data_IF_743283940716
#
_entry.id   IF_743283940716
#
_cell.length_a   1.000
_cell.length_b   1.000
_cell.length_c   1.000
_cell.angle_alpha   90.00
_cell.angle_beta   90.00
_cell.angle_gamma   90.00
#
_symmetry.space_group_name_H-M   'P 1'
#
loop_
_entity.id
_entity.type
_entity.pdbx_description
1 polymer ?
#
# COMPACT_ATOMS: atom_id res chain seq x y z
N UNK A 1 -27.67 -21.59 74.08
CA UNK A 1 -27.32 -21.15 72.85
C UNK A 1 -28.38 -20.47 72.68
N UNK A 2 -27.81 -18.94 72.04
CA UNK A 2 -26.47 -18.32 71.72
C UNK A 2 -26.50 -17.01 71.96
N UNK A 3 -25.72 -16.34 73.00
CA UNK A 3 -25.70 -15.21 73.08
C UNK A 3 -24.64 -14.19 72.72
N UNK A 4 -24.47 -13.44 71.70
CA UNK A 4 -23.65 -12.55 71.13
C UNK A 4 -24.00 -11.21 70.89
N UNK A 5 -23.07 -10.04 71.45
CA UNK A 5 -23.22 -9.06 71.88
C UNK A 5 -23.13 -8.55 70.19
N UNK A 6 -23.55 -7.32 69.88
CA UNK A 6 -23.05 -6.26 68.50
C UNK A 6 -21.88 -5.43 69.48
N UNK A 7 -20.68 -5.42 68.67
CA UNK A 7 -19.75 -4.32 69.57
C UNK A 7 -19.45 -3.67 68.08
N UNK A 8 -19.75 -2.43 68.57
CA UNK A 8 -19.00 -1.20 67.78
C UNK A 8 -17.55 -0.77 66.72
N UNK A 9 -17.29 -1.09 66.26
CA UNK A 9 -15.79 -0.96 65.79
C UNK A 9 -15.80 1.18 65.43
N UNK A 10 -15.45 1.29 65.86
CA UNK A 10 -14.95 2.99 65.12
C UNK A 10 -13.98 3.13 64.74
N UNK A 11 -14.04 3.42 63.45
CA UNK A 11 -13.09 3.93 62.03
C UNK A 11 -13.04 4.99 62.60
N UNK A 12 -11.25 5.45 63.22
CA UNK A 12 -10.36 6.51 62.77
C UNK A 12 -10.10 6.67 61.38
N UNK A 13 -10.65 7.80 60.93
CA UNK A 13 -10.49 8.79 59.28
C UNK A 13 -8.95 9.33 59.91
N UNK A 14 -7.72 9.04 59.41
CA UNK A 14 -7.06 9.94 59.18
C UNK A 14 -7.01 10.91 57.70
N UNK A 15 -6.62 11.95 58.25
CA UNK A 15 -6.26 13.07 57.24
C UNK A 15 -5.35 12.67 55.97
N UNK A 16 -5.76 12.47 54.93
CA UNK A 16 -4.56 12.51 53.97
C UNK A 16 -4.47 13.79 53.51
N UNK A 17 -3.03 14.20 53.70
CA UNK A 17 -2.42 15.76 53.04
C UNK A 17 -2.65 15.42 51.74
N UNK A 18 -3.53 15.93 50.60
CA UNK A 18 -3.38 16.57 49.39
C UNK A 18 -2.10 17.62 49.36
N UNK A 19 -0.80 16.94 48.98
CA UNK A 19 0.30 17.21 48.49
C UNK A 19 -0.16 18.04 47.02
N UNK A 20 -0.96 19.32 47.06
CA UNK A 20 -1.14 19.78 45.58
C UNK A 20 0.14 20.84 45.17
N UNK A 21 1.50 19.56 44.17
CA UNK A 21 2.54 19.77 43.40
C UNK A 21 1.86 21.06 42.24
N UNK A 22 1.50 22.17 42.44
CA UNK A 22 1.39 23.02 41.13
C UNK A 22 2.28 23.76 40.72
N UNK A 23 3.32 22.38 39.74
CA UNK A 23 3.77 22.74 38.93
C UNK A 23 3.20 23.27 37.32
N UNK A 24 3.56 24.61 37.36
CA UNK A 24 3.35 25.06 36.16
C UNK A 24 4.36 24.77 35.05
N UNK A 25 4.37 23.21 34.83
CA UNK A 25 4.75 23.01 33.54
C UNK A 25 4.08 23.73 32.02
N UNK A 26 4.93 24.92 31.31
CA UNK A 26 4.64 25.04 30.59
C UNK A 26 4.32 24.22 29.35
N UNK A 27 3.25 23.18 29.05
CA UNK A 27 3.27 22.16 28.08
C UNK A 27 4.08 22.60 26.70
N UNK A 28 4.87 22.28 26.30
CA UNK A 28 5.59 22.41 24.75
C UNK A 28 4.31 22.56 23.73
N UNK A 29 4.21 23.74 23.26
CA UNK A 29 3.44 24.16 21.98
C UNK A 29 3.80 22.79 21.01
N UNK A 30 3.16 21.94 20.59
CA UNK A 30 2.69 21.23 19.25
C UNK A 30 2.95 21.65 18.29
N UNK A 31 3.51 23.17 17.74
CA UNK A 31 3.78 24.10 16.58
C UNK A 31 5.12 24.12 16.06
N UNK A 32 5.78 23.25 17.09
CA UNK A 32 6.78 23.10 16.61
C UNK A 32 7.69 21.56 16.31
N UNK A 33 7.09 20.18 15.90
CA UNK A 33 7.31 19.65 15.53
C UNK A 33 7.67 19.48 13.71
N UNK A 34 9.22 19.29 13.58
CA UNK A 34 9.66 19.34 12.31
C UNK A 34 8.88 18.30 11.20
N UNK A 35 8.07 18.78 10.47
CA UNK A 35 6.93 18.02 9.66
C UNK A 35 7.90 16.92 8.79
N UNK A 36 7.70 15.78 9.07
CA UNK A 36 8.13 14.97 8.41
C UNK A 36 7.97 14.38 7.14
N UNK A 37 9.42 14.39 7.00
CA UNK A 37 10.11 14.29 5.63
C UNK A 37 9.45 12.83 4.99
N UNK A 38 8.10 13.20 3.65
CA UNK A 38 8.01 12.41 2.83
C UNK A 38 8.66 11.70 1.89
N UNK A 39 8.68 10.49 1.67
CA UNK A 39 9.64 10.05 0.65
C UNK A 39 8.85 10.12 -0.50
N UNK A 40 8.59 10.28 -1.83
CA UNK A 40 7.72 10.67 -2.78
C UNK A 40 8.25 9.71 -4.35
N UNK A 41 7.06 8.53 -4.42
CA UNK A 41 7.44 8.17 -6.30
C UNK A 41 7.78 9.33 -6.98
N UNK A 42 8.74 8.06 -7.98
CA UNK A 42 9.42 9.07 -9.34
C UNK A 42 9.81 10.17 -8.58
N UNK A 43 10.62 10.16 -7.84
CA UNK A 43 11.79 11.09 -7.78
C UNK A 43 13.13 10.27 -7.75
N UNK A 44 14.36 11.80 -7.19
CA UNK A 44 15.77 11.35 -6.74
C UNK A 44 15.89 10.37 -5.74
N UNK A 45 14.78 10.38 -4.83
CA UNK A 45 15.08 9.50 -3.63
C UNK A 45 13.39 8.65 -3.54
N UNK A 46 13.55 7.25 -4.23
CA UNK A 46 11.87 6.86 -4.32
C UNK A 46 12.04 5.99 -3.15
N UNK A 47 10.66 5.79 -2.58
CA UNK A 47 10.48 4.71 -1.49
C UNK A 47 11.35 3.60 -1.38
N UNK A 48 12.06 3.27 -0.29
CA UNK A 48 13.25 2.14 -0.08
C UNK A 48 12.18 1.38 1.30
N UNK A 49 10.68 1.14 1.69
CA UNK A 49 10.17 0.62 2.26
C UNK A 49 8.57 1.00 1.63
N UNK A 50 7.97 0.07 1.89
CA UNK A 50 6.48 -0.42 0.98
C UNK A 50 5.28 -0.86 1.37
N UNK A 51 4.59 -0.71 2.09
CA UNK A 51 3.48 -1.29 2.64
C UNK A 51 2.66 -1.58 0.88
N UNK A 52 2.19 -3.21 1.30
CA UNK A 52 0.90 -2.74 0.25
C UNK A 52 -0.47 -3.47 0.89
N UNK A 53 -1.41 -2.72 1.19
CA UNK A 53 -2.78 -2.49 1.34
C UNK A 53 -3.68 -3.15 0.46
N UNK A 54 -4.54 -4.26 0.63
CA UNK A 54 -5.33 -4.43 -0.38
C UNK A 54 -6.41 -5.75 -0.16
N UNK A 55 -6.46 -6.37 -1.60
CA UNK A 55 -7.50 -7.86 -1.25
C UNK A 55 -6.16 -8.91 -2.33
N UNK A 56 -7.61 -9.75 -2.65
CA UNK A 56 -6.93 -10.83 -3.55
C UNK A 56 -5.92 -9.94 -5.32
N UNK A 57 -6.23 -9.00 -5.59
CA UNK A 57 -5.55 -8.61 -6.77
C UNK A 57 -4.03 -8.63 -6.54
N UNK A 58 -4.29 -7.64 -5.07
CA UNK A 58 -2.56 -8.07 -4.47
C UNK A 58 -2.10 -9.40 -4.30
N UNK A 59 -3.02 -10.40 -3.45
CA UNK A 59 -1.93 -12.02 -2.73
C UNK A 59 -1.94 -12.53 -4.09
N UNK A 60 -2.62 -12.80 -5.19
CA UNK A 60 -2.69 -13.40 -6.34
C UNK A 60 -1.22 -14.11 -6.39
N UNK A 61 -1.08 -15.15 -7.23
CA UNK A 61 0.45 -15.29 -8.00
C UNK A 61 1.45 -15.25 -6.71
N UNK A 62 1.57 -15.38 -5.52
CA UNK A 62 2.32 -15.20 -4.66
C UNK A 62 2.63 -14.17 -4.04
N UNK A 63 1.61 -13.25 -4.28
CA UNK A 63 1.50 -11.85 -3.50
C UNK A 63 2.11 -10.48 -4.58
N UNK A 64 2.22 -9.85 -5.09
CA UNK A 64 1.98 -8.35 -6.06
C UNK A 64 3.74 -8.39 -5.45
N UNK A 65 4.34 -7.75 -4.18
CA UNK A 65 5.03 -7.14 -3.23
C UNK A 65 6.57 -8.09 -4.08
N UNK A 66 6.06 -9.03 -3.79
CA UNK A 66 7.41 -10.62 -4.00
C UNK A 66 7.74 -10.30 -5.72
N UNK A 67 6.64 -10.25 -6.73
CA UNK A 67 7.00 -10.30 -7.97
C UNK A 67 7.48 -9.05 -8.23
N UNK A 68 7.05 -7.48 -7.72
CA UNK A 68 7.82 -6.39 -7.64
C UNK A 68 9.37 -6.26 -7.57
N UNK A 69 9.36 -7.25 -6.03
CA UNK A 69 10.61 -7.11 -5.26
C UNK A 69 11.78 -7.86 -6.60
N UNK A 70 11.36 -9.19 -7.17
CA UNK A 70 12.25 -9.63 -8.35
C UNK A 70 12.46 -9.23 -9.47
N UNK A 71 11.06 -8.20 -9.64
CA UNK A 71 10.83 -7.35 -11.20
C UNK A 71 12.38 -6.47 -10.38
N UNK A 72 11.96 -6.01 -9.58
CA UNK A 72 13.09 -4.76 -9.62
C UNK A 72 14.23 -5.09 -9.25
N UNK A 73 14.65 -6.39 -8.91
CA UNK A 73 15.89 -6.58 -8.67
C UNK A 73 16.59 -7.20 -9.90
N UNK A 74 15.79 -7.63 -11.45
CA UNK A 74 15.90 -8.10 -12.43
C UNK A 74 16.91 -6.84 -13.18
N UNK A 75 15.86 -6.21 -13.20
CA UNK A 75 16.03 -4.33 -13.86
C UNK A 75 17.49 -3.69 -14.25
N UNK A 76 17.02 -3.57 -15.12
CA UNK A 76 18.30 -2.23 -15.17
C UNK A 76 18.59 -1.42 -14.17
N UNK A 77 19.67 -0.56 -13.56
CA UNK A 77 19.66 0.49 -12.54
C UNK A 77 18.90 -0.49 -10.68
N UNK A 78 18.28 -1.74 -10.71
CA UNK A 78 18.34 -2.39 -10.22
C UNK A 78 17.91 -1.72 -8.60
N UNK A 79 19.45 -1.25 -8.09
CA UNK A 79 19.65 -0.25 -6.79
C UNK A 79 18.41 0.75 -7.12
N UNK A 80 18.57 1.40 -8.00
CA UNK A 80 17.03 2.31 -7.53
C UNK A 80 15.73 2.22 -7.17
N UNK A 81 15.41 0.34 -7.59
CA UNK A 81 13.70 0.07 -7.03
C UNK A 81 14.38 -0.96 -6.17
N UNK A 82 15.39 -1.37 -5.40
CA UNK A 82 15.57 -2.06 -4.29
C UNK A 82 14.84 -1.40 -3.01
N UNK A 83 13.91 -2.16 -2.69
CA UNK A 83 12.95 -1.89 -1.61
C UNK A 83 12.59 -3.10 -0.11
N UNK A 84 12.55 -2.62 0.89
CA UNK A 84 11.66 -3.62 1.87
C UNK A 84 10.50 -3.70 1.07
N UNK A 85 9.67 -5.12 1.07
CA UNK A 85 8.12 -5.03 1.30
C UNK A 85 7.02 -5.70 2.54
N UNK A 86 6.21 -5.11 2.45
CA UNK A 86 5.37 -6.31 3.03
C UNK A 86 4.01 -6.06 2.68
N UNK A 87 3.03 -6.69 3.28
CA UNK A 87 1.70 -7.07 1.70
C UNK A 87 0.75 -7.71 3.09
N UNK A 88 -0.14 -6.55 3.04
CA UNK A 88 -1.65 -6.79 4.15
C UNK A 88 -2.79 -6.81 2.86
N UNK A 89 -3.27 -7.94 3.05
CA UNK A 89 -4.50 -8.63 2.10
C UNK A 89 -5.54 -8.99 2.72
N UNK A 90 -6.65 -8.96 2.94
CA UNK A 90 -7.92 -9.01 3.08
C UNK A 90 -8.85 -9.89 1.82
N UNK A 91 -9.28 -11.13 1.81
CA UNK A 91 -9.72 -11.77 0.68
C UNK A 91 -11.16 -11.01 0.06
N UNK A 92 -11.71 -10.45 -0.90
CA UNK A 92 -12.64 -9.29 -1.17
C UNK A 92 -12.95 -8.19 -0.42
N UNK A 93 -11.83 -7.87 0.15
CA UNK A 93 -12.12 -6.69 0.58
C UNK A 93 -11.99 -5.20 -0.17
N UNK A 94 -12.97 -4.43 0.51
CA UNK A 94 -13.11 -3.04 -0.28
C UNK A 94 -12.05 -2.29 1.24
N UNK A 95 -11.52 -0.78 0.05
CA UNK A 95 -10.34 -0.03 0.94
C UNK A 95 -11.37 -0.04 2.36
N UNK A 96 -12.04 0.71 2.40
CA UNK A 96 -12.82 0.73 4.28
C UNK A 96 -12.86 -0.17 5.13
N UNK A 97 -12.16 -1.39 4.38
CA UNK A 97 -11.88 -3.01 5.56
C UNK A 97 -10.64 -2.43 6.63
N UNK A 98 -9.67 -1.93 5.92
CA UNK A 98 -8.42 -1.63 6.37
C UNK A 98 -8.09 -0.99 7.67
N UNK A 99 -7.89 -1.17 8.89
CA UNK A 99 -7.56 -0.16 9.70
C UNK A 99 -6.01 0.20 9.69
N UNK A 100 -5.94 1.29 8.79
CA UNK A 100 -4.16 1.56 8.40
C UNK A 100 -3.79 2.54 9.67
N UNK A 101 -4.18 3.11 10.28
CA UNK A 101 -3.71 3.43 11.61
C UNK A 101 -3.18 2.71 12.44
N UNK A 102 -3.80 1.39 12.44
CA UNK A 102 -2.64 0.15 13.10
C UNK A 102 -1.55 -0.34 12.31
N UNK A 103 -1.99 -0.47 11.23
CA UNK A 103 -0.82 -1.06 10.55
C UNK A 103 0.28 -0.10 10.28
N UNK A 104 0.05 1.54 10.46
CA UNK A 104 1.27 1.81 10.53
C UNK A 104 1.71 2.75 11.88
N UNK A 105 1.07 1.86 13.11
CA UNK A 105 1.67 2.34 14.36
C UNK A 105 3.36 1.99 14.71
N UNK A 106 3.49 2.92 15.56
CA UNK A 106 5.51 2.59 15.30
C UNK A 106 5.60 1.44 15.92
N UNK A 107 6.98 1.11 15.48
CA UNK A 107 7.19 -0.55 16.04
C UNK A 107 6.52 -1.62 15.66
N UNK A 108 5.37 -0.89 14.47
CA UNK A 108 4.66 -2.91 14.51
C UNK A 108 5.26 -3.12 13.61
N UNK A 109 4.44 -3.39 12.37
CA UNK A 109 4.55 -4.09 11.31
C UNK A 109 5.34 -4.15 10.70
N UNK A 110 6.47 -4.83 10.29
CA UNK A 110 7.91 -4.68 9.70
C UNK A 110 9.27 -4.28 10.95
N UNK A 111 8.62 -4.46 12.45
CA UNK A 111 9.93 -3.85 13.13
C UNK A 111 11.04 -5.11 13.23
N UNK A 112 10.92 -6.07 12.56
CA UNK A 112 12.49 -7.14 11.75
C UNK A 112 12.15 -7.41 10.73
N UNK A 113 13.13 -7.89 10.13
CA UNK A 113 13.55 -8.49 8.63
C UNK A 113 14.43 -9.99 8.36
N UNK A 114 13.73 -10.67 8.02
CA UNK A 114 14.86 -12.14 7.34
C UNK A 114 15.64 -11.42 6.22
N UNK A 115 17.49 -12.08 6.23
CA UNK A 115 17.65 -11.63 5.47
C UNK A 115 18.73 -12.87 4.87
N UNK A 116 19.15 -12.87 3.73
CA UNK A 116 19.98 -13.77 3.53
C UNK A 116 21.07 -14.64 4.01
N UNK A 117 21.47 -14.27 4.67
CA UNK A 117 22.21 -15.19 5.54
C UNK A 117 21.71 -15.77 7.13
N UNK A 118 20.12 -15.77 6.86
CA UNK A 118 19.22 -16.99 7.62
C UNK A 118 18.96 -15.88 9.61
N UNK A 119 19.52 -14.53 9.13
CA UNK A 119 19.61 -14.12 10.46
C UNK A 119 18.04 -12.91 10.22
N UNK A 120 17.89 -12.55 11.93
CA UNK A 120 16.94 -11.61 12.38
C UNK A 120 17.48 -10.65 12.69
N UNK A 121 16.95 -9.48 11.25
CA UNK A 121 17.65 -8.20 11.74
C UNK A 121 16.47 -7.13 12.35
N UNK A 122 17.22 -6.73 13.34
CA UNK A 122 15.06 -5.60 13.33
C UNK A 122 15.70 -4.18 12.65
N UNK A 123 14.89 -3.71 12.75
CA UNK A 123 14.72 -2.27 11.82
C UNK A 123 14.82 -1.48 12.40
N UNK A 124 15.25 -0.16 12.51
CA UNK A 124 15.32 0.77 13.12
C UNK A 124 14.17 1.34 13.82
N UNK A 125 13.72 1.84 15.50
CA UNK A 125 12.90 2.05 15.94
C UNK A 125 11.40 2.95 14.83
N UNK A 126 10.20 3.13 15.46
CA UNK A 126 9.48 4.31 14.61
C UNK A 126 9.06 4.04 13.73
N UNK A 127 9.22 4.79 12.30
CA UNK A 127 8.31 5.26 11.00
C UNK A 127 9.13 3.43 10.53
N UNK A 128 7.99 2.53 9.92
CA UNK A 128 8.51 1.16 9.37
C UNK A 128 8.69 1.24 7.57
N UNK A 129 7.73 2.20 7.41
CA UNK A 129 7.46 2.23 5.42
C UNK A 129 7.90 4.10 5.42
N UNK A 130 7.98 4.03 4.18
CA UNK A 130 8.35 5.12 3.20
C UNK A 130 6.97 5.63 2.91
N UNK A 131 6.11 4.22 2.07
CA UNK A 131 4.77 4.59 1.49
C UNK A 131 4.26 3.38 1.66
N UNK A 132 2.81 3.70 1.46
CA UNK A 132 1.84 2.64 1.31
C UNK A 132 1.06 3.05 0.28
N UNK A 133 0.84 1.94 -0.86
CA UNK A 133 -0.37 1.40 -1.88
C UNK A 133 -1.13 0.78 -1.68
N UNK A 134 -2.35 1.48 -1.49
CA UNK A 134 -3.37 1.13 -1.75
C UNK A 134 -4.81 0.83 -2.65
N UNK A 135 -5.30 -0.13 -2.63
CA UNK A 135 -6.57 -0.24 -3.70
C UNK A 135 -7.82 -0.46 -3.09
N UNK A 136 -8.57 -0.06 -3.79
CA UNK A 136 -10.16 -0.50 -3.47
C UNK A 136 -10.69 -2.36 -4.01
N UNK A 137 -11.53 -2.38 -3.67
CA UNK A 137 -12.46 -4.10 -4.15
C UNK A 137 -12.26 -3.28 -5.47
N UNK A 138 -12.39 -4.43 -6.29
CA UNK A 138 -11.85 -4.26 -8.18
C UNK A 138 -12.70 -3.13 -8.90
N UNK A 139 -13.93 -3.52 -8.49
CA UNK A 139 -15.33 -2.70 -9.42
C UNK A 139 -16.01 -1.60 -8.15
N UNK A 140 -15.17 -1.52 -7.06
CA UNK A 140 -16.10 -0.73 -5.54
C UNK A 140 -15.92 0.92 -6.66
N UNK A 141 -14.28 1.66 -6.73
CA UNK A 141 -14.84 2.59 -7.60
C UNK A 141 -15.51 3.75 -8.73
N UNK A 142 -16.01 2.15 -9.41
CA UNK A 142 -17.04 2.79 -10.21
C UNK A 142 -18.21 2.28 -10.33
N UNK A 143 -18.63 1.81 -8.80
CA UNK A 143 -19.68 0.74 -8.16
C UNK A 143 -21.13 2.20 -7.84
N UNK A 144 -22.27 2.28 -8.36
CA UNK A 144 -22.89 3.61 -7.96
C UNK A 144 -23.10 4.08 -6.24
N UNK A 145 -22.96 3.07 -5.57
CA UNK A 145 -22.82 3.13 -4.17
C UNK A 145 -21.79 2.91 -3.42
N UNK A 146 -20.81 2.43 -3.91
CA UNK A 146 -18.97 2.05 -3.25
C UNK A 146 -18.06 3.70 -3.78
N UNK A 147 -18.60 4.09 -4.84
CA UNK A 147 -17.71 4.84 -5.60
C UNK A 147 -17.66 5.77 -4.75
N UNK A 148 -18.57 6.47 -3.60
CA UNK A 148 -18.53 7.24 -2.18
C UNK A 148 -17.43 6.83 -1.47
N UNK A 149 -17.96 5.31 -1.11
CA UNK A 149 -16.86 4.56 -0.03
C UNK A 149 -15.58 4.77 -0.57
N UNK A 150 -15.28 5.17 -1.11
CA UNK A 150 -13.75 4.46 -2.13
C UNK A 150 -13.16 5.98 -1.76
N UNK A 151 -14.14 7.11 -2.39
CA UNK A 151 -13.15 8.66 -2.20
C UNK A 151 -13.24 9.20 -0.93
N UNK A 152 -13.93 8.85 0.29
CA UNK A 152 -14.10 8.71 1.87
C UNK A 152 -12.85 8.22 2.10
N UNK A 153 -12.69 7.00 2.09
CA UNK A 153 -11.66 5.68 2.51
C UNK A 153 -10.35 6.45 1.84
N UNK A 154 -10.23 6.92 0.78
CA UNK A 154 -9.13 6.97 -0.57
C UNK A 154 -8.31 8.66 0.33
N UNK A 155 -9.33 9.58 1.33
CA UNK A 155 -9.03 10.52 1.61
C UNK A 155 -8.77 10.35 3.57
N UNK A 156 -9.57 9.57 3.84
CA UNK A 156 -8.84 8.82 5.23
C UNK A 156 -7.69 8.60 5.66
N UNK A 157 -7.27 7.20 4.68
CA UNK A 157 -5.91 6.26 4.49
C UNK A 157 -5.17 7.58 4.32
N UNK A 158 -5.00 8.55 3.18
CA UNK A 158 -4.05 9.47 3.10
C UNK A 158 -3.73 10.44 3.79
N UNK A 159 -5.00 10.71 4.75
CA UNK A 159 -4.73 11.50 6.05
C UNK A 159 -4.08 10.93 7.14
N UNK A 160 -4.45 9.34 7.77
CA UNK A 160 -3.70 8.65 7.84
C UNK A 160 -2.06 8.54 7.84
N UNK A 161 -1.99 8.34 6.90
CA UNK A 161 -0.52 7.97 6.20
C UNK A 161 0.53 8.93 6.17
N UNK A 162 -0.45 10.41 5.87
CA UNK A 162 1.04 11.61 6.11
C UNK A 162 0.84 11.62 7.63
N UNK A 163 -0.17 11.42 8.28
CA UNK A 163 0.36 11.75 9.92
C UNK A 163 1.52 10.69 10.68
N UNK A 164 2.15 9.91 9.98
CA UNK A 164 3.00 8.79 10.46
C UNK A 164 3.88 9.18 9.21
N UNK A 165 4.25 10.23 8.62
CA UNK A 165 5.12 10.60 7.62
C UNK A 165 5.39 9.68 6.49
N UNK A 166 4.05 8.93 6.12
CA UNK A 166 4.31 7.99 5.06
C UNK A 166 2.90 8.32 3.91
N UNK A 167 3.89 8.28 2.70
CA UNK A 167 3.55 8.65 1.04
C UNK A 167 2.53 7.62 0.59
N UNK A 168 0.93 8.01 0.55
CA UNK A 168 -0.31 7.45 0.31
C UNK A 168 -0.04 7.07 -1.35
N UNK A 169 -0.18 6.33 -1.56
CA UNK A 169 -0.24 6.05 -3.22
C UNK A 169 -1.59 5.12 -3.67
N UNK A 170 -1.67 4.71 -5.04
CA UNK A 170 -2.97 4.12 -5.39
C UNK A 170 -2.20 3.51 -6.31
N UNK A 171 -3.03 1.74 -6.69
CA UNK A 171 -2.80 1.06 -7.62
C UNK A 171 -4.33 1.05 -8.25
N UNK A 172 -3.93 1.60 -9.24
CA UNK A 172 -5.38 1.42 -10.26
C UNK A 172 -5.55 0.33 -10.83
N UNK A 173 -6.76 -0.33 -10.25
CA UNK A 173 -6.91 -1.73 -10.61
C UNK A 173 -7.42 -2.01 -12.29
N UNK A 174 -7.79 -3.04 -12.81
CA UNK A 174 -8.07 -3.13 -14.17
C UNK A 174 -9.47 -3.84 -14.32
N UNK A 175 -10.12 -3.90 -15.64
CA UNK A 175 -11.16 -4.01 -15.67
C UNK A 175 -11.42 -5.35 -15.86
N UNK A 176 -12.73 -5.97 -15.82
CA UNK A 176 -13.08 -7.52 -16.22
C UNK A 176 -12.93 -7.43 -17.52
N UNK A 177 -12.19 -9.21 -17.65
CA UNK A 177 -12.35 -9.67 -18.87
C UNK A 177 -13.46 -9.20 -20.17
N UNK A 178 -14.47 -9.67 -19.22
CA UNK A 178 -15.61 -9.55 -19.90
C UNK A 178 -16.31 -8.36 -19.93
N UNK A 179 -15.80 -6.99 -19.18
CA UNK A 179 -16.30 -5.71 -18.82
C UNK A 179 -15.08 -4.73 -19.10
N UNK A 180 -14.68 -4.78 -20.46
CA UNK A 180 -13.67 -3.97 -21.07
C UNK A 180 -13.45 -2.09 -20.65
N UNK A 181 -15.33 -1.77 -20.86
CA UNK A 181 -16.16 -0.21 -20.60
C UNK A 181 -15.41 0.08 -19.06
N UNK A 182 -14.90 -0.76 -18.52
CA UNK A 182 -15.18 -0.36 -16.92
C UNK A 182 -13.62 0.22 -16.71
N UNK A 183 -12.73 0.02 -18.14
CA UNK A 183 -11.31 0.85 -17.89
C UNK A 183 -10.76 2.09 -17.84
N UNK A 184 -12.04 2.99 -18.44
CA UNK A 184 -12.22 4.15 -18.46
C UNK A 184 -12.73 4.86 -16.96
N UNK A 185 -14.00 4.05 -16.63
CA UNK A 185 -14.34 4.94 -15.32
C UNK A 185 -13.20 4.70 -14.39
N UNK A 186 -12.94 3.19 -13.84
CA UNK A 186 -11.43 2.58 -13.08
C UNK A 186 -10.27 4.36 -13.59
N UNK A 187 -10.05 3.98 -14.89
CA UNK A 187 -8.79 5.35 -14.54
C UNK A 187 -9.17 6.75 -14.17
N UNK A 188 -10.61 6.90 -14.52
CA UNK A 188 -11.10 8.27 -14.14
C UNK A 188 -10.94 8.63 -12.50
N UNK A 189 -11.64 7.22 -11.73
CA UNK A 189 -12.09 7.36 -10.47
C UNK A 189 -10.20 7.54 -9.50
N UNK A 190 -9.54 6.42 -9.77
CA UNK A 190 -8.34 6.51 -9.31
C UNK A 190 -7.61 7.68 -9.68
N UNK A 191 -7.25 8.18 -10.53
CA UNK A 191 -6.81 9.37 -11.16
C UNK A 191 -7.36 10.76 -10.00
N UNK A 192 -8.62 10.85 -10.41
CA UNK A 192 -9.42 11.86 -9.37
C UNK A 192 -9.09 12.00 -7.76
N UNK A 193 -8.68 10.18 -7.24
CA UNK A 193 -8.37 9.91 -5.83
C UNK A 193 -6.79 10.69 -5.92
N UNK A 194 -6.18 10.11 -6.80
CA UNK A 194 -4.86 10.31 -6.59
C UNK A 194 -4.41 11.88 -6.55
N UNK A 195 -5.45 13.07 -7.77
CA UNK A 195 -5.09 14.27 -7.66
C UNK A 195 -5.80 14.97 -6.20
N UNK A 196 -6.92 14.64 -5.63
CA UNK A 196 -7.54 15.07 -4.64
C UNK A 196 -6.79 14.55 -3.07
N UNK A 197 -6.01 13.72 -3.33
CA UNK A 197 -5.20 13.80 -1.90
C UNK A 197 -3.73 13.78 -1.97
N UNK A 198 -3.41 14.14 -3.39
CA UNK A 198 -1.73 14.81 -3.95
C UNK A 198 -1.14 13.16 -3.64
N UNK A 199 -1.85 12.02 -3.93
CA UNK A 199 -0.94 10.61 -4.06
C UNK A 199 -0.89 10.22 -5.62
N UNK A 200 0.49 9.25 -5.29
CA UNK A 200 1.09 8.87 -6.83
C UNK A 200 -0.19 7.69 -6.99
N UNK A 201 -0.37 7.64 -8.41
CA UNK A 201 -1.06 6.64 -8.74
C UNK A 201 -0.34 5.96 -9.92
N UNK A 202 -0.42 4.62 -9.57
CA UNK A 202 -0.03 3.38 -10.41
C UNK A 202 -0.86 2.39 -11.60
N UNK A 203 -0.90 3.25 -13.07
CA UNK A 203 -1.58 2.78 -13.93
C UNK A 203 -1.75 1.58 -14.20
N UNK A 204 -1.95 -0.03 -12.90
CA UNK A 204 -2.26 -0.76 -13.88
C UNK A 204 -3.43 -1.49 -14.77
N UNK A 205 -4.13 -0.83 -14.06
CA UNK A 205 -5.87 -1.11 -14.94
C UNK A 205 -5.50 -0.57 -16.76
N UNK A 206 -4.96 0.45 -17.02
CA UNK A 206 -4.42 0.81 -18.26
C UNK A 206 -3.66 0.08 -18.75
N UNK A 207 -2.50 -0.42 -18.48
CA UNK A 207 -1.40 -1.20 -19.10
C UNK A 207 -1.78 -2.60 -19.26
N UNK A 208 -3.02 -3.36 -18.70
CA UNK A 208 -3.90 -4.41 -18.86
C UNK A 208 -4.46 -4.46 -20.24
N UNK A 209 -5.36 -2.74 -20.41
CA UNK A 209 -5.63 -2.45 -21.30
C UNK A 209 -5.42 -2.49 -22.62
N UNK A 210 -3.82 -1.68 -22.51
CA UNK A 210 -2.81 -1.39 -23.51
C UNK A 210 -2.27 -2.90 -23.90
N UNK A 211 -1.79 -3.87 -22.95
CA UNK A 211 -1.65 -5.19 -23.41
C UNK A 211 -2.42 -6.00 -24.10
N UNK A 212 -3.76 -6.00 -23.98
CA UNK A 212 -5.11 -6.88 -24.28
C UNK A 212 -5.04 -6.15 -26.01
N UNK A 213 -4.72 -4.73 -25.61
CA UNK A 213 -5.43 -4.34 -27.35
C UNK A 213 -4.11 -4.46 -28.33
N UNK A 214 -3.04 -4.76 -27.77
CA UNK A 214 -1.58 -5.24 -28.43
C UNK A 214 -1.50 -6.80 -28.63
N UNK A 215 -1.69 -7.51 -27.75
CA UNK A 215 -1.61 -8.92 -27.85
C UNK A 215 -2.77 -9.49 -27.13
N UNK A 216 -3.90 -9.51 -28.06
CA UNK A 216 -5.29 -10.00 -27.59
C UNK A 216 -4.74 -11.80 -26.97
N UNK A 217 -3.68 -12.34 -27.64
CA UNK A 217 -3.35 -13.58 -27.18
C UNK A 217 -2.45 -13.71 -25.74
N UNK A 218 -2.29 -13.00 -25.11
CA UNK A 218 -1.49 -13.08 -23.83
C UNK A 218 -2.87 -12.66 -22.95
N UNK A 219 -3.00 -13.89 -21.82
CA UNK A 219 -4.41 -14.33 -20.99
C UNK A 219 -3.45 -13.23 -19.46
N UNK A 220 -4.31 -12.29 -19.33
CA UNK A 220 -3.63 -11.41 -18.34
C UNK A 220 -4.69 -11.93 -17.20
N UNK A 221 -5.56 -12.94 -17.42
CA UNK A 221 -6.96 -13.08 -16.22
C UNK A 221 -7.04 -14.84 -16.11
N UNK A 222 -7.72 -15.15 -14.85
CA UNK A 222 -8.01 -16.48 -14.77
C UNK A 222 -9.08 -16.99 -15.21
N UNK A 223 -9.45 -17.93 -15.13
CA UNK A 223 -10.88 -18.28 -16.14
C UNK A 223 -12.16 -17.64 -15.03
N UNK A 224 -12.20 -16.97 -14.02
CA UNK A 224 -13.44 -16.12 -13.38
C UNK A 224 -13.37 -14.46 -13.97
N UNK A 225 -12.55 -14.42 -15.24
CA UNK A 225 -12.23 -13.09 -15.98
C UNK A 225 -11.97 -11.79 -15.01
N UNK A 226 -11.53 -12.17 -13.85
CA UNK A 226 -11.47 -10.98 -13.12
C UNK A 226 -9.86 -10.72 -12.06
N UNK A 227 -9.54 -12.30 -11.74
CA UNK A 227 -8.25 -11.92 -10.54
C UNK A 227 -6.91 -12.16 -12.06
N UNK A 228 -5.99 -11.78 -11.69
CA UNK A 228 -4.81 -11.89 -12.61
C UNK A 228 -4.41 -13.44 -12.82
N UNK A 229 -4.16 -13.33 -13.89
CA UNK A 229 -3.14 -14.71 -14.29
C UNK A 229 -1.37 -14.25 -13.87
N UNK A 230 -0.76 -15.24 -13.75
CA UNK A 230 0.57 -14.98 -13.55
C UNK A 230 1.08 -13.71 -14.41
N UNK A 231 0.71 -13.56 -15.84
CA UNK A 231 1.11 -12.65 -16.86
C UNK A 231 0.21 -11.55 -16.56
N UNK A 232 -0.90 -10.98 -15.48
CA UNK A 232 -2.01 -10.17 -15.42
C UNK A 232 -0.84 -9.31 -13.88
N UNK A 233 -0.25 -10.52 -13.05
CA UNK A 233 0.21 -9.95 -11.37
C UNK A 233 1.60 -9.51 -12.22
N UNK A 234 2.61 -10.08 -13.23
CA UNK A 234 3.93 -9.66 -13.95
C UNK A 234 3.58 -8.76 -14.44
N UNK A 235 2.53 -8.18 -15.25
CA UNK A 235 1.75 -6.72 -16.12
C UNK A 235 1.85 -5.52 -14.99
N UNK A 236 0.83 -5.75 -14.10
CA UNK A 236 0.80 -4.58 -12.87
C UNK A 236 2.57 -4.56 -12.41
N UNK A 237 3.09 -5.99 -11.65
CA UNK A 237 4.22 -5.73 -11.33
C UNK A 237 5.47 -4.62 -11.87
N UNK A 238 5.56 -4.97 -13.38
CA UNK A 238 6.54 -4.30 -13.74
C UNK A 238 5.99 -2.76 -14.46
N UNK A 239 4.64 -2.82 -14.15
CA UNK A 239 3.83 -0.86 -13.94
C UNK A 239 4.15 0.06 -12.49
N UNK A 240 4.45 -1.09 -11.81
CA UNK A 240 5.06 -0.29 -10.47
C UNK A 240 6.51 -0.14 -10.25
N UNK A 241 7.15 -1.03 -10.84
CA UNK A 241 8.35 -0.66 -11.19
C UNK A 241 8.80 0.47 -11.97
N UNK A 242 8.03 0.74 -13.00
CA UNK A 242 8.18 1.72 -14.08
C UNK A 242 7.78 3.08 -13.28
N UNK A 243 6.21 3.06 -12.65
CA UNK A 243 5.59 4.03 -12.26
C UNK A 243 6.43 4.51 -10.93
N UNK A 244 6.75 3.95 -9.97
CA UNK A 244 7.46 4.43 -8.57
C UNK A 244 8.49 4.82 -8.70
N UNK A 245 9.56 4.32 -9.00
CA UNK A 245 11.33 4.32 -9.20
C UNK A 245 11.63 4.85 -10.23
N UNK A 246 10.86 4.58 -11.64
CA UNK A 246 11.18 5.43 -12.58
C UNK A 246 12.13 4.55 -13.28
N UNK A 247 12.24 3.08 -12.99
CA UNK A 247 13.05 2.09 -13.52
C UNK A 247 12.74 1.55 -14.73
N UNK A 248 13.21 1.62 -15.89
CA UNK A 248 12.92 0.70 -17.07
C UNK A 248 12.78 -0.71 -17.16
N UNK A 249 11.61 -1.74 -16.51
CA UNK A 249 12.02 -2.83 -16.30
C UNK A 249 11.87 -3.88 -17.86
N UNK A 250 12.04 -3.13 -19.06
CA UNK A 250 12.08 -3.77 -20.28
C UNK A 250 13.93 -4.51 -19.98
N UNK A 251 14.44 -5.87 -20.21
CA UNK A 251 15.04 -6.45 -19.98
C UNK A 251 15.40 -6.98 -18.62
N UNK A 252 14.51 -6.55 -17.84
CA UNK A 252 14.47 -7.25 -17.03
C UNK A 252 14.83 -9.17 -16.76
N UNK A 253 15.46 -9.58 -15.98
CA UNK A 253 15.99 -10.87 -15.96
C UNK A 253 15.16 -12.07 -15.41
N UNK A 254 14.58 -10.83 -14.66
CA UNK A 254 13.24 -12.05 -13.76
C UNK A 254 12.20 -11.62 -14.43
N UNK A 255 11.43 -13.03 -15.16
CA UNK A 255 10.53 -13.15 -16.01
C UNK A 255 9.36 -14.18 -15.30
N UNK A 256 9.60 -14.47 -14.14
CA UNK A 256 8.46 -15.24 -13.60
C UNK A 256 7.91 -16.95 -14.74
N UNK A 257 8.58 -17.26 -15.09
CA UNK A 257 8.76 -18.52 -15.74
C UNK A 257 7.51 -17.71 -17.15
N UNK A 258 7.83 -16.80 -17.60
CA UNK A 258 6.75 -16.69 -18.70
C UNK A 258 7.63 -16.78 -19.64
N UNK A 259 7.54 -17.06 -20.82
CA UNK A 259 8.02 -16.89 -22.18
C UNK A 259 8.80 -15.51 -22.47
N UNK A 260 9.66 -15.44 -23.10
CA UNK A 260 10.80 -14.43 -23.22
C UNK A 260 9.86 -13.24 -23.85
N UNK A 261 9.24 -13.28 -24.69
CA UNK A 261 8.91 -12.47 -25.63
C UNK A 261 7.25 -11.78 -25.40
N UNK A 262 6.53 -12.79 -24.34
CA UNK A 262 5.46 -12.47 -23.71
C UNK A 262 5.67 -11.28 -22.43
N UNK A 263 7.18 -12.00 -21.69
CA UNK A 263 7.80 -10.96 -20.25
C UNK A 263 8.14 -9.59 -20.66
N UNK A 264 9.08 -9.52 -22.27
CA UNK A 264 9.40 -8.67 -23.09
C UNK A 264 8.25 -7.25 -23.29
N UNK A 265 7.39 -8.35 -23.92
CA UNK A 265 6.02 -7.41 -24.13
C UNK A 265 5.37 -6.71 -23.11
N UNK A 266 4.77 -7.45 -21.69
CA UNK A 266 4.42 -6.70 -21.04
C UNK A 266 5.20 -5.86 -19.79
N UNK A 267 6.48 -6.27 -19.94
CA UNK A 267 7.84 -4.73 -19.47
C UNK A 267 7.78 -3.61 -20.48
N UNK A 268 7.36 -3.89 -22.12
CA UNK A 268 7.26 -2.63 -22.75
C UNK A 268 6.45 -2.14 -22.45
N UNK A 269 4.66 -2.77 -22.49
CA UNK A 269 3.57 -2.00 -22.12
C UNK A 269 3.62 -1.81 -20.90
N UNK A 270 3.97 -1.93 -19.96
CA UNK A 270 4.03 -1.26 -18.62
C UNK A 270 5.12 0.04 -18.26
N UNK A 271 6.10 0.16 -19.53
CA UNK A 271 6.88 1.04 -19.58
C UNK A 271 6.41 2.44 -20.00
N UNK A 272 5.91 2.32 -21.10
CA UNK A 272 5.05 2.72 -21.95
C UNK A 272 3.72 3.65 -21.30
N UNK A 273 3.43 3.11 -20.22
CA UNK A 273 2.06 3.07 -19.54
C UNK A 273 2.44 4.15 -18.77
N UNK A 274 3.46 3.85 -18.01
CA UNK A 274 3.40 4.30 -16.91
C UNK A 274 3.93 5.35 -17.13
N UNK A 275 5.31 5.65 -18.26
CA UNK A 275 5.73 6.96 -18.72
C UNK A 275 4.52 7.84 -19.41
N UNK A 276 3.60 7.64 -20.52
CA UNK A 276 2.06 7.94 -20.82
C UNK A 276 1.30 8.72 -19.94
N UNK A 277 1.06 7.77 -18.93
CA UNK A 277 0.13 8.30 -17.49
C UNK A 277 0.79 9.32 -16.93
N UNK A 278 2.07 9.52 -16.67
CA UNK A 278 2.89 10.27 -15.43
C UNK A 278 3.46 11.78 -16.56
N UNK A 279 3.05 11.44 -17.87
CA UNK A 279 3.93 12.81 -19.17
C UNK A 279 5.13 12.76 -18.89
N UNK A 280 5.87 12.00 -19.21
CA UNK A 280 7.68 11.66 -19.09
C UNK A 280 7.56 10.85 -20.62
#
# INVERSE_FOLDING_TARGET
MVCRLTKFFTVLLAPFFLLACAGTGTMPSAANAPALTMVKAATANPPRSLLYVGNSFMYYNNSLHGTVSLLARGSENAQAAQHRSTSLTISGSGIDWHDLESYLRPDGLGRYSFVGDNEVRFNPPGRQYDSVLLMDCSQCPVHPTLSKVFFDYAKRHSVTARSKGVEPMFLMTWAYADKPEMTKGLADAYTEAGRQNNAHVVPAGLAFAESIAKRPDIHLYVPDKRHPSLAGSYLAAATLVASVWNVNPVGSKYTAGLPADVARHLQTVAWETARTYHGR
#
